data_IF_368737792374
#
_entry.id   IF_368737792374
#
_cell.length_a   1.000
_cell.length_b   1.000
_cell.length_c   1.000
_cell.angle_alpha   90.00
_cell.angle_beta   90.00
_cell.angle_gamma   90.00
#
_symmetry.space_group_name_H-M   'P 1'
#
loop_
_entity.id
_entity.type
_entity.pdbx_description
1 polymer ?
#
# COMPACT_ATOMS: atom_id res chain seq x y z
N UNK A 1 -3.68 -17.29 13.54
CA UNK A 1 -2.79 -16.25 12.51
C UNK A 1 -3.70 -14.60 13.30
N UNK A 2 -3.29 -13.57 12.83
CA UNK A 2 -3.84 -12.43 13.32
C UNK A 2 -4.59 -11.78 12.53
N UNK A 3 -5.18 -12.48 11.50
CA UNK A 3 -6.13 -11.80 10.59
C UNK A 3 -7.43 -12.72 10.22
N UNK A 4 -6.56 -14.16 10.35
CA UNK A 4 -7.91 -15.32 10.18
C UNK A 4 -8.63 -15.59 10.93
N UNK A 5 -7.60 -15.66 11.96
CA UNK A 5 -8.83 -16.09 13.58
C UNK A 5 -9.27 -15.23 13.83
N UNK A 6 -9.59 -13.98 13.49
CA UNK A 6 -10.23 -13.11 14.08
C UNK A 6 -11.30 -13.09 13.65
N UNK A 7 -11.62 -13.50 12.05
CA UNK A 7 -12.41 -13.74 10.92
C UNK A 7 -13.39 -12.45 11.05
N UNK A 8 -12.43 -11.35 10.74
CA UNK A 8 -13.00 -9.65 10.24
C UNK A 8 -13.83 -9.79 8.70
N UNK A 9 -14.80 -9.03 8.17
CA UNK A 9 -15.49 -9.16 7.23
C UNK A 9 -14.97 -8.53 6.19
N UNK A 10 -13.69 -7.66 6.28
CA UNK A 10 -12.98 -7.51 5.27
C UNK A 10 -11.50 -7.11 6.18
N UNK A 11 -10.33 -6.93 4.99
CA UNK A 11 -8.83 -6.73 5.62
C UNK A 11 -8.53 -5.82 4.51
N UNK A 12 -7.92 -4.85 4.80
CA UNK A 12 -7.40 -3.68 3.97
C UNK A 12 -5.93 -4.24 4.23
N UNK A 13 -4.73 -4.70 2.68
CA UNK A 13 -3.58 -4.83 2.64
C UNK A 13 -3.10 -3.35 2.00
N UNK A 14 -1.87 -2.94 3.25
CA UNK A 14 -1.23 -2.19 2.41
C UNK A 14 0.56 -2.49 3.13
N UNK A 15 1.38 -2.77 2.05
CA UNK A 15 2.51 -3.54 2.35
C UNK A 15 3.33 -3.28 1.12
N UNK A 16 4.75 -3.56 1.09
CA UNK A 16 5.74 -3.24 0.37
C UNK A 16 6.73 -2.22 0.37
N UNK A 17 6.05 -0.84 1.13
CA UNK A 17 7.47 -0.03 2.05
C UNK A 17 8.76 -0.52 2.32
N UNK A 18 8.64 -1.72 3.14
CA UNK A 18 10.04 -2.22 3.57
C UNK A 18 10.93 -3.02 2.90
N UNK A 19 10.01 -3.62 1.93
CA UNK A 19 10.27 -4.49 1.26
C UNK A 19 10.94 -3.56 -0.15
N UNK A 20 10.72 -2.35 -0.12
CA UNK A 20 11.26 -1.60 -1.63
C UNK A 20 12.96 -0.53 -0.83
N UNK A 21 12.46 -0.54 0.77
CA UNK A 21 13.72 0.14 1.41
C UNK A 21 14.63 -1.17 1.91
N UNK A 22 14.36 -2.40 1.19
CA UNK A 22 15.44 -3.73 1.77
C UNK A 22 15.66 -3.48 2.72
N UNK A 23 14.81 -3.48 3.84
CA UNK A 23 14.97 -3.59 5.65
C UNK A 23 15.59 -4.72 5.90
N UNK A 24 15.19 -6.04 5.63
CA UNK A 24 15.29 -7.27 5.97
C UNK A 24 16.29 -8.01 4.76
N UNK A 25 15.78 -7.76 3.31
CA UNK A 25 16.84 -8.59 2.11
C UNK A 25 16.32 -7.56 1.12
N UNK A 26 16.97 -8.09 -0.04
CA UNK A 26 16.63 -7.21 -1.10
C UNK A 26 14.91 -8.35 -1.78
N UNK A 27 13.98 -7.85 -2.80
CA UNK A 27 13.10 -8.17 -2.68
C UNK A 27 11.99 -7.79 -4.35
N UNK A 28 12.13 -8.63 -5.14
CA UNK A 28 12.49 -8.14 -6.79
C UNK A 28 10.98 -7.54 -6.63
N UNK A 29 10.15 -5.77 -7.12
CA UNK A 29 9.37 -5.57 -7.57
C UNK A 29 8.10 -6.57 -7.69
N UNK A 30 8.17 -7.72 -8.22
CA UNK A 30 7.04 -8.17 -8.79
C UNK A 30 6.60 -9.35 -7.49
N UNK A 31 7.46 -10.22 -6.67
CA UNK A 31 7.42 -10.49 -5.75
C UNK A 31 6.59 -9.84 -4.55
N UNK A 32 7.07 -8.32 -4.22
CA UNK A 32 6.02 -7.35 -3.43
C UNK A 32 4.72 -7.67 -3.90
N UNK A 33 4.55 -7.60 -5.34
CA UNK A 33 3.01 -7.68 -5.64
C UNK A 33 2.48 -9.14 -5.76
N UNK A 34 3.12 -10.26 -6.11
CA UNK A 34 2.54 -11.31 -5.91
C UNK A 34 2.46 -11.76 -4.64
N UNK A 35 3.30 -11.11 -3.13
CA UNK A 35 2.95 -11.50 -1.95
C UNK A 35 1.70 -10.78 -1.40
N UNK A 36 1.29 -9.24 -1.69
CA UNK A 36 0.52 -8.76 -2.26
C UNK A 36 -0.96 -9.73 -2.71
N UNK A 37 -0.84 -10.08 -3.47
CA UNK A 37 -1.75 -10.96 -4.58
C UNK A 37 -2.25 -12.48 -3.63
N UNK A 38 -0.95 -12.87 -3.10
CA UNK A 38 -0.96 -13.90 -2.37
C UNK A 38 -1.96 -13.72 -0.67
N UNK A 39 -1.46 -12.59 0.03
CA UNK A 39 -2.80 -12.65 1.03
C UNK A 39 -3.96 -12.23 0.67
N UNK A 40 -4.61 -11.59 -0.84
CA UNK A 40 -5.72 -11.08 -1.09
C UNK A 40 -6.62 -12.60 -1.72
N UNK A 41 -6.03 -13.21 -1.78
CA UNK A 41 -6.25 -15.33 -2.05
C UNK A 41 -6.69 -15.53 -0.86
N UNK A 42 -5.76 -15.91 0.15
CA UNK A 42 -5.98 -16.21 1.20
C UNK A 42 -6.89 -15.69 2.02
N UNK A 43 -7.00 -14.54 2.05
CA UNK A 43 -8.43 -13.91 2.29
C UNK A 43 -9.72 -14.17 2.14
N UNK A 44 -9.68 -14.08 0.65
CA UNK A 44 -10.68 -14.60 0.08
C UNK A 44 -11.42 -16.45 0.62
N UNK A 45 -10.44 -16.98 0.38
CA UNK A 45 -10.36 -18.19 0.43
C UNK A 45 -11.05 -18.40 2.06
N UNK A 46 -10.91 -17.68 2.87
CA UNK A 46 -11.74 -17.57 4.21
C UNK A 46 -12.56 -16.80 4.10
N UNK A 47 -13.13 -16.00 3.36
CA UNK A 47 -14.57 -15.60 3.06
C UNK A 47 -14.07 -14.02 3.58
N UNK A 48 -13.41 -13.32 3.62
CA UNK A 48 -12.59 -12.13 4.00
C UNK A 48 -12.57 -11.24 2.49
N UNK A 49 -13.38 -9.80 2.61
CA UNK A 49 -13.27 -9.27 1.48
C UNK A 49 -11.76 -8.43 1.55
N UNK A 50 -10.79 -8.73 0.84
CA UNK A 50 -9.16 -8.14 0.30
C UNK A 50 -10.09 -6.79 0.47
N UNK A 51 -9.47 -5.52 0.58
CA UNK A 51 -9.15 -4.08 -0.14
C UNK A 51 -7.73 -3.95 -0.50
N UNK A 52 -7.23 -3.90 -1.38
CA UNK A 52 -5.33 -3.44 -1.81
C UNK A 52 -5.63 -1.76 -1.32
N UNK A 53 -4.78 -1.29 -0.74
CA UNK A 53 -4.25 0.44 -0.93
C UNK A 53 -2.76 0.11 -2.13
N UNK A 54 -2.60 1.03 -2.43
CA UNK A 54 -1.44 1.68 -2.91
C UNK A 54 -0.49 1.65 -1.60
N UNK A 55 0.71 1.61 -2.15
CA UNK A 55 1.90 1.87 -1.40
C UNK A 55 1.97 3.36 -1.23
N UNK A 56 2.01 4.13 -0.32
CA UNK A 56 2.52 4.93 -0.16
C UNK A 56 3.64 5.99 -0.77
N UNK A 57 3.58 7.22 -0.90
CA UNK A 57 5.00 8.45 -2.10
C UNK A 57 5.95 7.65 -0.59
N UNK A 58 7.09 7.27 -1.50
CA UNK A 58 8.50 7.91 -0.97
C UNK A 58 9.42 8.17 -2.05
N UNK A 59 10.16 8.89 -1.52
CA UNK A 59 11.35 9.38 -2.84
C UNK A 59 13.16 8.43 -2.35
N UNK A 60 12.96 8.27 -1.13
CA UNK A 60 13.89 8.02 -0.59
C UNK A 60 13.50 7.75 0.94
N UNK A 61 14.80 6.76 1.38
CA UNK A 61 14.93 6.24 3.14
C UNK A 61 15.78 7.18 3.45
N UNK A 62 15.49 7.87 4.76
CA UNK A 62 16.28 8.37 5.57
C UNK A 62 17.81 7.24 6.62
N UNK A 63 16.80 6.13 6.75
CA UNK A 63 17.62 5.13 7.25
C UNK A 63 18.59 4.11 6.05
N UNK A 64 18.22 4.03 4.85
CA UNK A 64 18.81 3.39 3.99
C UNK A 64 18.62 4.37 2.21
N UNK A 65 19.86 5.17 2.95
CA UNK A 65 20.37 6.35 2.26
C UNK A 65 20.96 5.99 0.29
N UNK A 66 21.78 4.73 0.49
CA UNK A 66 22.13 3.67 -0.48
C UNK A 66 21.18 3.53 -1.71
N UNK A 67 19.82 3.39 -1.04
CA UNK A 67 18.55 2.96 -1.89
C UNK A 67 17.82 3.82 -2.83
N UNK A 68 18.17 3.58 -4.55
CA UNK A 68 18.29 4.66 -5.35
C UNK A 68 16.75 4.03 -5.98
N UNK A 69 15.99 5.18 -6.36
CA UNK A 69 14.97 4.96 -7.52
C UNK A 69 13.49 4.37 -6.04
N UNK A 70 13.45 4.80 -5.40
CA UNK A 70 12.43 4.40 -4.41
C UNK A 70 10.87 4.95 -5.32
N UNK A 71 11.26 6.33 -5.19
CA UNK A 71 9.93 6.61 -5.81
C UNK A 71 9.19 5.83 -7.01
N UNK A 72 10.29 5.79 -8.36
CA UNK A 72 9.46 5.06 -9.74
C UNK A 72 9.76 3.36 -9.21
N UNK A 73 10.23 3.00 -8.42
CA UNK A 73 9.74 1.06 -7.98
C UNK A 73 8.23 1.79 -7.60
N UNK A 74 7.94 2.18 -6.70
CA UNK A 74 6.84 2.48 -5.80
C UNK A 74 5.66 2.55 -6.88
N UNK A 75 5.66 3.67 -7.79
CA UNK A 75 4.77 3.73 -8.95
C UNK A 75 5.12 2.66 -9.98
N UNK A 76 5.61 1.71 -9.98
CA UNK A 76 5.46 0.25 -10.85
C UNK A 76 5.20 -0.57 -9.98
N UNK A 77 5.06 -0.84 -8.62
CA UNK A 77 4.26 -1.62 -7.94
C UNK A 77 3.12 -1.23 -7.39
N UNK A 78 2.92 -0.33 -7.28
CA UNK A 78 1.41 0.31 -7.48
C UNK A 78 0.46 0.13 -8.48
N UNK A 79 1.15 0.13 -10.25
CA UNK A 79 0.43 0.53 -11.15
C UNK A 79 0.28 -1.26 -11.47
N UNK A 80 0.82 -2.34 -11.04
CA UNK A 80 0.88 -3.45 -10.61
C UNK A 80 -0.43 -4.03 -9.82
N UNK A 81 -0.14 -3.57 -8.60
CA UNK A 81 -1.21 -3.55 -7.72
C UNK A 81 -2.83 -3.21 -8.17
N UNK A 82 -2.83 -2.14 -8.74
CA UNK A 82 -3.88 -1.72 -9.38
C UNK A 82 -4.32 -2.45 -10.70
N UNK A 83 -3.47 -3.07 -11.39
CA UNK A 83 -4.15 -3.74 -12.14
C UNK A 83 -5.08 -5.54 -11.83
N UNK A 84 -4.04 -5.28 -11.13
CA UNK A 84 -4.65 -6.98 -10.23
C UNK A 84 -6.38 -6.70 -9.77
N UNK A 85 -5.88 -5.87 -8.77
CA UNK A 85 -7.16 -5.04 -7.94
C UNK A 85 -8.41 -4.96 -9.50
N UNK A 86 -8.53 -4.44 -10.37
CA UNK A 86 -9.33 -4.20 -11.41
C UNK A 86 -9.73 -5.07 -12.23
N UNK A 87 -8.57 -6.18 -12.47
CA UNK A 87 -8.81 -7.44 -13.33
C UNK A 87 -9.74 -8.43 -11.76
N UNK A 88 -9.58 -8.19 -10.92
CA UNK A 88 -10.51 -9.11 -9.85
C UNK A 88 -11.41 -9.00 -9.17
N UNK A 89 -12.17 -7.36 -9.42
CA UNK A 89 -13.12 -6.70 -8.84
C UNK A 89 -12.95 -6.61 -7.31
N UNK A 90 -11.48 -6.18 -6.88
CA UNK A 90 -11.11 -6.18 -5.67
C UNK A 90 -11.14 -4.34 -5.31
N UNK A 91 -11.35 -3.63 -4.62
CA UNK A 91 -11.38 -2.10 -4.09
C UNK A 91 -9.85 -1.91 -3.97
N UNK A 92 -9.98 -0.37 -4.61
CA UNK A 92 -8.36 -0.26 -4.48
C UNK A 92 -8.33 1.24 -3.97
N UNK A 93 -7.30 1.54 -3.13
CA UNK A 93 -7.08 2.93 -2.42
C UNK A 93 -5.92 3.33 -2.77
N UNK A 94 -6.49 4.59 -3.82
CA UNK A 94 -4.95 5.04 -3.89
C UNK A 94 -4.25 6.21 -3.34
N UNK A 95 -3.78 5.87 -2.42
CA UNK A 95 -3.50 7.06 -1.70
C UNK A 95 -2.14 7.26 -1.86
N UNK A 96 -1.12 6.90 -2.89
CA UNK A 96 0.04 7.36 -3.81
C UNK A 96 -0.35 8.55 -4.85
N UNK A 97 -1.69 8.15 -5.23
CA UNK A 97 -2.11 9.34 -6.34
C UNK A 97 -2.35 10.81 -5.40
N UNK A 98 -3.43 10.46 -4.05
CA UNK A 98 -3.67 11.87 -3.43
C UNK A 98 -2.58 12.13 -2.43
N UNK A 99 -1.29 11.77 -2.27
CA UNK A 99 -0.69 12.37 -1.59
C UNK A 99 1.01 12.48 -1.91
N UNK A 100 1.20 11.85 -3.32
CA UNK A 100 2.29 12.22 -3.65
C UNK A 100 2.29 13.98 -4.33
N UNK A 101 3.52 14.60 -4.32
CA UNK A 101 4.22 15.51 -5.33
C UNK A 101 4.11 15.09 -6.59
N UNK A 102 5.08 15.96 -7.21
CA UNK A 102 5.41 15.85 -8.78
C UNK A 102 6.32 15.07 -9.33
N UNK A 103 6.83 14.32 -8.02
CA UNK A 103 8.19 13.97 -8.27
C UNK A 103 7.76 12.46 -7.12
N UNK A 104 6.68 12.17 -6.96
CA UNK A 104 6.50 10.61 -6.40
C UNK A 104 6.54 10.71 -5.18
N UNK A 105 7.24 12.35 -4.18
CA UNK A 105 7.51 12.12 -3.28
C UNK A 105 6.14 12.68 -2.19
N UNK A 106 6.28 12.31 -0.86
CA UNK A 106 5.67 13.10 0.28
C UNK A 106 6.13 14.38 0.24
N UNK A 107 5.30 15.35 0.10
CA UNK A 107 5.69 16.76 0.43
C UNK A 107 6.06 16.63 2.02
N UNK A 108 6.84 17.51 2.27
CA UNK A 108 7.08 17.87 3.62
C UNK A 108 5.98 18.35 4.89
N UNK A 109 4.98 18.69 4.60
CA UNK A 109 3.78 19.39 5.08
C UNK A 109 3.12 17.54 5.76
N UNK A 110 3.34 17.06 5.07
CA UNK A 110 2.40 15.63 4.87
C UNK A 110 3.25 14.43 5.35
N UNK A 111 4.91 14.08 5.49
CA UNK A 111 5.57 13.61 6.33
C UNK A 111 6.91 14.45 6.33
N UNK A 112 7.56 13.81 7.65
CA UNK A 112 8.57 14.90 8.00
C UNK A 112 9.69 13.84 7.66
N UNK A 113 9.86 12.57 7.25
CA UNK A 113 10.88 11.96 6.98
C UNK A 113 10.72 11.16 5.12
N UNK A 114 10.19 12.17 4.77
CA UNK A 114 9.41 11.39 3.08
C UNK A 114 9.06 10.00 2.98
N UNK A 115 8.73 9.49 4.51
CA UNK A 115 8.33 8.34 4.08
C UNK A 115 6.90 7.85 5.19
N UNK A 116 7.02 8.03 6.44
CA UNK A 116 6.04 8.28 7.13
C UNK A 116 4.98 9.22 7.02
N UNK A 117 3.64 8.70 6.99
CA UNK A 117 2.84 9.58 6.99
C UNK A 117 2.69 10.74 8.50
N UNK A 118 2.52 11.85 8.68
CA UNK A 118 2.05 12.59 9.75
C UNK A 118 0.35 12.47 10.28
N UNK A 119 -0.06 12.81 11.61
CA UNK A 119 -0.61 12.16 11.89
C UNK A 119 -2.26 12.94 10.76
N UNK A 120 -1.94 14.35 10.47
CA UNK A 120 -2.72 14.68 9.54
C UNK A 120 -2.86 14.61 8.63
N UNK A 121 -2.07 13.55 7.82
CA UNK A 121 -2.13 12.75 6.50
C UNK A 121 -2.77 11.03 7.07
N UNK A 122 -2.62 10.59 8.17
CA UNK A 122 -3.34 9.81 8.04
C UNK A 122 -4.96 10.12 8.43
N UNK A 123 -5.45 11.11 8.82
CA UNK A 123 -6.64 11.79 8.51
C UNK A 123 -7.33 11.80 7.33
N UNK A 124 -6.47 12.05 6.09
CA UNK A 124 -6.94 12.01 4.75
C UNK A 124 -6.73 10.68 4.36
N UNK A 125 -6.00 9.85 5.06
CA UNK A 125 -6.07 8.58 4.93
C UNK A 125 -6.92 7.35 5.53
N UNK A 126 -7.09 8.04 6.41
CA UNK A 126 -8.69 7.06 7.21
C UNK A 126 -9.96 7.69 6.25
N UNK A 127 -9.81 8.82 5.95
CA UNK A 127 -12.10 8.91 5.03
C UNK A 127 -11.06 8.13 3.84
N UNK A 128 -10.19 8.25 3.25
CA UNK A 128 -10.13 7.34 1.94
C UNK A 128 -10.83 6.01 1.95
N UNK A 129 -10.29 5.73 3.36
CA UNK A 129 -9.77 3.85 3.69
C UNK A 129 -11.62 3.39 4.06
N UNK A 130 -11.78 4.12 4.83
CA UNK A 130 -13.64 4.13 5.33
C UNK A 130 -14.68 4.33 3.84
N UNK A 131 -14.32 5.39 3.21
CA UNK A 131 -15.03 4.65 1.90
C UNK A 131 -15.07 3.50 1.42
N UNK A 132 -13.80 3.33 0.95
CA UNK A 132 -13.61 1.97 0.11
C UNK A 132 -14.09 0.57 0.90
N UNK A 133 -14.22 0.89 2.10
CA UNK A 133 -14.80 -0.19 3.39
C UNK A 133 -16.02 -0.04 3.13
N UNK A 134 -16.82 1.05 3.03
CA UNK A 134 -18.38 1.17 3.27
C UNK A 134 -18.71 0.73 1.64
N UNK A 135 -18.19 1.08 0.50
CA UNK A 135 -18.32 -0.08 -0.38
C UNK A 135 -18.11 -1.22 -0.60
N UNK A 136 -16.94 -1.60 -0.04
CA UNK A 136 -16.74 -3.03 -0.26
C UNK A 136 -17.65 -4.27 0.77
N UNK A 137 -18.53 -3.40 1.76
CA UNK A 137 -19.46 -3.99 2.28
C UNK A 137 -20.51 -3.69 2.00
N UNK A 138 -21.11 -3.42 1.01
CA UNK A 138 -22.90 -3.11 0.15
C UNK A 138 -22.91 -4.51 0.02
#
# INVERSE_FOLDING_TARGET
TDVIDLRPKAVVIMAGTNDVAHNDFWVAPEQVVNNVISMCELAQANSIIPIISSITPCASFVWRPEIEGAAQTIVEINKNLRAYADANGIAYVDYHSALADENNAFPTSLSEDGCHPNPDTYFIMEEMVLEAIREALK
#
